data_IF_749998625477
#
_entry.id   IF_749998625477
#
_cell.length_a   1.000
_cell.length_b   1.000
_cell.length_c   1.000
_cell.angle_alpha   90.00
_cell.angle_beta   90.00
_cell.angle_gamma   90.00
#
_symmetry.space_group_name_H-M   'P 1'
#
loop_
_entity.id
_entity.type
_entity.pdbx_description
1 polymer ?
#
# COMPACT_ATOMS: atom_id res chain seq x y z
N UNK A 1 -16.90 29.40 -9.47
CA UNK A 1 -15.87 28.75 -9.07
C UNK A 1 -16.85 28.17 -7.89
N UNK A 2 -17.28 26.44 -7.90
CA UNK A 2 -18.39 26.23 -6.72
C UNK A 2 -17.09 26.00 -5.59
N UNK A 3 -17.59 26.35 -4.41
CA UNK A 3 -16.31 25.81 -3.44
C UNK A 3 -16.41 24.33 -3.24
N UNK A 4 -15.68 23.89 -2.85
CA UNK A 4 -15.10 22.30 -2.94
C UNK A 4 -16.14 21.55 -1.89
N UNK A 5 -17.24 21.09 -2.38
CA UNK A 5 -18.10 20.70 -0.98
C UNK A 5 -17.39 20.15 0.09
N UNK A 6 -16.89 19.79 1.78
CA UNK A 6 -16.21 19.12 2.66
C UNK A 6 -17.10 18.34 2.87
N UNK A 7 -16.72 16.81 3.13
CA UNK A 7 -17.29 16.00 2.78
C UNK A 7 -18.24 15.90 4.26
N UNK A 8 -19.07 15.42 4.49
CA UNK A 8 -20.21 14.76 5.51
C UNK A 8 -19.62 13.67 6.26
N UNK A 9 -20.09 13.32 7.48
CA UNK A 9 -20.19 12.05 8.17
C UNK A 9 -20.86 11.33 7.17
N UNK A 10 -20.52 9.68 7.11
CA UNK A 10 -21.15 8.97 6.48
C UNK A 10 -22.70 8.79 7.17
N UNK A 11 -23.06 9.35 8.24
CA UNK A 11 -24.06 8.86 8.63
C UNK A 11 -25.15 10.09 8.61
N UNK A 12 -24.82 11.24 7.93
CA UNK A 12 -25.39 12.17 7.65
C UNK A 12 -25.32 12.69 6.23
N UNK A 13 -25.03 11.63 4.91
CA UNK A 13 -25.09 12.00 3.68
C UNK A 13 -26.70 12.11 3.28
N UNK A 14 -26.80 12.79 2.77
CA UNK A 14 -28.64 12.37 2.33
C UNK A 14 -28.72 12.27 0.76
N UNK A 15 -27.87 12.35 -0.30
CA UNK A 15 -27.68 12.04 -1.50
C UNK A 15 -26.45 11.35 -1.75
N UNK A 16 -26.84 10.89 -2.97
CA UNK A 16 -25.34 10.41 -3.85
C UNK A 16 -24.14 10.80 -4.23
N UNK A 17 -24.23 12.40 -4.00
CA UNK A 17 -23.45 13.28 -4.40
C UNK A 17 -22.71 13.66 -2.95
N UNK A 18 -23.47 13.34 -2.04
CA UNK A 18 -22.88 13.38 -0.49
C UNK A 18 -21.91 12.33 -0.60
N UNK A 19 -22.25 11.53 -0.79
CA UNK A 19 -21.45 9.88 -0.77
C UNK A 19 -20.25 10.13 -1.81
N UNK A 20 -20.49 10.37 -2.88
CA UNK A 20 -19.04 10.60 -3.79
C UNK A 20 -18.07 11.56 -3.31
N UNK A 21 -18.78 12.77 -2.98
CA UNK A 21 -17.55 13.48 -2.59
C UNK A 21 -16.88 13.39 -0.97
N UNK A 22 -17.71 12.20 -0.15
CA UNK A 22 -17.14 11.35 1.01
C UNK A 22 -16.27 10.52 0.38
N UNK A 23 -16.28 9.82 -0.49
CA UNK A 23 -15.47 8.63 -1.26
C UNK A 23 -13.90 8.71 -1.54
N UNK A 24 -14.49 10.07 -2.75
CA UNK A 24 -13.37 11.05 -3.52
C UNK A 24 -12.34 11.43 -2.50
N UNK A 25 -12.90 12.46 -1.31
CA UNK A 25 -12.14 12.39 -0.46
C UNK A 25 -10.91 11.29 0.42
N UNK A 26 -11.76 10.47 0.36
CA UNK A 26 -10.90 9.74 1.51
C UNK A 26 -10.30 8.79 0.47
N UNK A 27 -10.48 8.62 -0.30
CA UNK A 27 -9.27 7.93 -1.84
C UNK A 27 -8.18 8.86 -1.77
N UNK A 28 -8.20 10.21 -1.88
CA UNK A 28 -7.14 10.96 -2.21
C UNK A 28 -6.46 10.39 -0.48
N UNK A 29 -6.77 10.68 0.78
CA UNK A 29 -6.05 10.25 1.60
C UNK A 29 -5.57 9.12 2.04
N UNK A 30 -6.24 7.85 1.27
CA UNK A 30 -5.76 6.56 1.37
C UNK A 30 -4.38 6.50 0.14
N UNK A 31 -4.50 7.42 -0.75
CA UNK A 31 -3.36 7.29 -1.56
C UNK A 31 -2.18 7.85 -1.36
N UNK A 32 -1.99 9.26 -0.19
CA UNK A 32 -1.29 9.42 0.50
C UNK A 32 -0.82 8.15 1.64
N UNK A 33 -1.71 8.03 1.94
CA UNK A 33 -1.10 6.61 2.77
C UNK A 33 -0.46 5.49 2.25
N UNK A 34 -0.89 5.30 1.07
CA UNK A 34 -0.12 4.59 0.39
C UNK A 34 1.02 4.41 -0.16
N UNK A 35 1.33 5.47 -0.20
CA UNK A 35 2.64 6.01 -0.90
C UNK A 35 3.46 6.28 0.51
N UNK A 36 3.11 6.20 1.71
CA UNK A 36 3.90 6.62 3.04
C UNK A 36 4.52 4.68 3.15
N UNK A 37 3.21 3.81 2.81
CA UNK A 37 3.12 2.43 2.73
C UNK A 37 4.29 1.89 1.59
N UNK A 38 4.33 2.21 0.51
CA UNK A 38 5.41 2.15 -0.27
C UNK A 38 6.78 2.68 -0.39
N UNK A 39 6.79 3.76 0.47
CA UNK A 39 7.82 4.26 1.23
C UNK A 39 8.54 3.18 1.98
N UNK A 40 7.86 2.25 2.65
CA UNK A 40 8.40 1.47 3.77
C UNK A 40 9.09 0.28 2.75
N UNK A 41 8.22 -0.48 1.81
CA UNK A 41 9.10 -1.07 0.39
C UNK A 41 10.59 -0.61 0.16
N UNK A 42 10.62 0.62 -0.35
CA UNK A 42 11.56 0.96 -0.90
C UNK A 42 12.81 1.12 0.06
N UNK A 43 12.53 1.10 1.64
CA UNK A 43 13.39 1.28 2.86
C UNK A 43 13.79 -0.76 2.70
N UNK A 44 13.07 -1.44 2.58
CA UNK A 44 12.84 -3.21 2.77
C UNK A 44 13.82 -3.46 1.49
N UNK A 45 13.73 -2.88 0.03
CA UNK A 45 14.86 -2.98 -0.90
C UNK A 45 15.70 -2.67 -0.56
N UNK A 46 16.75 -1.75 0.17
CA UNK A 46 17.73 -1.36 0.70
C UNK A 46 18.50 -2.32 1.66
N UNK A 47 17.72 -2.42 2.37
CA UNK A 47 18.19 -3.60 3.58
C UNK A 47 18.21 -5.06 3.30
N UNK A 48 17.01 -5.49 2.40
CA UNK A 48 17.38 -7.18 1.93
C UNK A 48 18.70 -7.79 1.51
N UNK A 49 19.66 -8.33 1.36
CA UNK A 49 20.53 -8.69 1.20
C UNK A 49 20.17 -9.63 -0.23
N UNK A 50 19.22 -9.95 -0.67
CA UNK A 50 18.83 -11.08 -1.72
C UNK A 50 17.63 -10.19 -1.91
N UNK A 51 17.06 -11.08 -3.74
CA UNK A 51 15.56 -11.03 -4.32
C UNK A 51 15.25 -11.82 -3.53
N UNK A 52 15.55 -13.24 -2.51
CA UNK A 52 15.07 -13.89 -2.25
C UNK A 52 14.05 -13.53 -0.94
N UNK A 53 14.44 -12.64 -0.81
CA UNK A 53 14.41 -12.14 0.85
C UNK A 53 12.87 -11.26 0.51
N UNK A 54 12.67 -10.80 -0.75
CA UNK A 54 11.55 -9.32 -0.90
C UNK A 54 10.22 -10.26 -0.64
N UNK A 55 10.25 -11.78 -0.93
CA UNK A 55 8.65 -12.41 -0.95
C UNK A 55 8.78 -13.67 0.10
N UNK A 56 8.03 -13.11 0.74
CA UNK A 56 8.51 -13.76 2.83
C UNK A 56 6.89 -14.36 2.78
N UNK A 57 6.52 -15.93 2.24
CA UNK A 57 5.01 -15.97 2.55
C UNK A 57 4.30 -16.73 4.22
N UNK A 58 5.21 -16.73 4.75
CA UNK A 58 4.81 -16.44 5.88
C UNK A 58 3.87 -15.57 6.92
N UNK A 59 5.61 -14.07 6.32
CA UNK A 59 5.26 -12.91 6.55
C UNK A 59 3.66 -12.24 6.13
N UNK A 60 3.53 -12.87 5.04
CA UNK A 60 2.20 -12.21 4.06
C UNK A 60 1.06 -12.89 4.67
N UNK A 61 0.96 -14.21 5.38
CA UNK A 61 -0.23 -14.49 5.65
C UNK A 61 -0.02 -14.08 7.49
N UNK A 62 0.67 -13.70 8.08
CA UNK A 62 1.40 -12.78 9.24
C UNK A 62 0.49 -11.43 9.13
N UNK A 63 0.76 -10.59 7.69
CA UNK A 63 -0.24 -9.73 7.63
C UNK A 63 -1.87 -9.13 7.53
N UNK A 64 -1.64 -10.33 6.80
CA UNK A 64 -3.32 -10.38 6.30
C UNK A 64 -4.02 -11.13 7.66
N UNK A 65 -3.85 -12.04 8.43
CA UNK A 65 -3.94 -11.96 9.86
C UNK A 65 -4.68 -10.81 10.79
N UNK A 66 -3.06 -9.83 10.67
CA UNK A 66 -2.87 -9.02 11.56
C UNK A 66 -4.63 -7.77 11.02
N UNK A 67 -4.50 -7.39 9.74
CA UNK A 67 -5.73 -6.79 8.96
C UNK A 67 -6.90 -7.02 9.28
N UNK A 68 -6.92 -8.46 9.45
CA UNK A 68 -8.43 -9.32 9.27
C UNK A 68 -9.22 -8.97 10.88
N UNK A 69 -8.18 -9.12 11.40
CA UNK A 69 -7.92 -8.66 13.17
C UNK A 69 -8.55 -7.80 13.77
N UNK A 70 -7.55 -6.68 12.91
CA UNK A 70 -8.53 -5.48 12.94
C UNK A 70 -9.46 -5.03 12.44
N UNK A 71 -9.77 -5.13 11.14
CA UNK A 71 -10.85 -5.08 10.74
C UNK A 71 -12.55 -5.89 11.14
N UNK A 72 -12.07 -6.42 12.21
CA UNK A 72 -13.25 -7.21 13.29
C UNK A 72 -13.14 -6.45 13.88
N UNK A 73 -12.41 -5.68 14.63
CA UNK A 73 -12.43 -5.16 15.68
C UNK A 73 -12.70 -3.65 15.37
N UNK A 74 -12.85 -3.20 14.60
CA UNK A 74 -13.40 -2.41 14.33
C UNK A 74 -14.81 -1.98 13.48
N UNK A 75 -15.14 -2.98 12.97
CA UNK A 75 -16.52 -3.33 11.97
C UNK A 75 -16.12 -3.12 10.71
N UNK A 76 -14.86 -3.17 10.02
CA UNK A 76 -14.68 -3.37 8.49
C UNK A 76 -14.95 -5.13 8.28
N UNK A 77 -15.71 -5.10 7.40
CA UNK A 77 -16.36 -6.25 6.73
C UNK A 77 -15.00 -7.43 6.33
N UNK A 78 -14.21 -8.63 6.61
CA UNK A 78 -13.50 -9.08 6.01
C UNK A 78 -13.24 -9.59 5.19
N UNK A 79 -14.50 -9.63 4.27
CA UNK A 79 -14.82 -9.36 3.10
C UNK A 79 -14.24 -9.10 2.22
N UNK A 80 -13.95 -7.44 2.44
CA UNK A 80 -13.23 -6.80 1.60
C UNK A 80 -12.13 -6.28 2.39
N UNK A 81 -11.89 -6.06 3.58
CA UNK A 81 -10.21 -6.11 4.39
C UNK A 81 -9.28 -6.83 3.33
N UNK A 82 -9.22 -8.71 3.55
CA UNK A 82 -8.55 -9.57 3.14
C UNK A 82 -8.20 -9.57 1.80
N UNK A 83 -9.11 -9.41 0.12
CA UNK A 83 -8.88 -9.35 -0.54
C UNK A 83 -8.15 -7.89 -0.68
N UNK A 84 -8.48 -6.86 -0.45
CA UNK A 84 -7.80 -5.80 -0.45
C UNK A 84 -6.22 -5.63 -0.20
N UNK A 85 -5.90 -6.10 0.91
CA UNK A 85 -4.83 -5.92 1.12
C UNK A 85 -4.00 -7.90 1.05
N UNK A 86 -4.37 -8.67 0.06
CA UNK A 86 -3.53 -9.34 -0.26
C UNK A 86 -3.51 -9.09 -1.56
N UNK A 87 -3.87 -8.13 -2.78
CA UNK A 87 -3.37 -7.67 -3.63
C UNK A 87 -2.46 -6.70 -3.19
N UNK A 88 -2.90 -5.78 -2.69
CA UNK A 88 -1.72 -4.66 -2.02
C UNK A 88 -0.48 -5.66 -1.84
N UNK A 89 -0.49 -6.53 -0.95
CA UNK A 89 0.88 -6.86 -0.81
C UNK A 89 0.99 -7.01 -1.69
N UNK A 90 0.50 -8.20 -2.52
CA UNK A 90 1.26 -8.70 -3.80
C UNK A 90 1.74 -7.46 -5.14
N UNK A 91 1.43 -6.15 -5.46
CA UNK A 91 1.84 -5.38 -5.72
C UNK A 91 3.27 -4.21 -5.36
N UNK A 92 2.99 -4.29 -3.89
CA UNK A 92 4.27 -4.15 -2.91
C UNK A 92 5.39 -5.11 -3.17
N UNK A 93 5.61 -6.44 -3.21
CA UNK A 93 6.55 -7.50 -3.22
C UNK A 93 6.77 -7.06 -5.07
N UNK A 94 6.17 -6.69 -5.96
CA UNK A 94 6.93 -6.72 -7.13
C UNK A 94 7.22 -5.38 -7.42
N UNK A 95 7.07 -3.95 -6.86
CA UNK A 95 7.43 -2.79 -6.65
C UNK A 95 8.48 -3.03 -5.92
N UNK A 96 8.71 -3.75 -4.54
CA UNK A 96 10.12 -4.12 -3.82
C UNK A 96 11.12 -4.54 -4.27
N UNK A 97 10.79 -5.40 -5.27
CA UNK A 97 11.27 -6.37 -5.91
C UNK A 97 12.31 -5.35 -7.57
N UNK A 98 11.34 -4.44 -7.70
CA UNK A 98 11.85 -3.97 -9.13
C UNK A 98 13.19 -2.82 -8.41
N UNK A 99 12.56 -2.11 -7.87
CA UNK A 99 13.29 -0.92 -6.51
C UNK A 99 14.91 -2.06 -5.78
N UNK A 100 14.79 -3.15 -6.01
CA UNK A 100 15.60 -3.90 -5.34
C UNK A 100 16.60 -4.10 -6.36
N UNK A 101 16.01 -4.31 -7.68
CA UNK A 101 16.58 -4.77 -8.93
C UNK A 101 17.78 -3.04 -9.38
N UNK A 102 16.82 -2.30 -9.29
CA UNK A 102 17.65 -0.85 -9.30
C UNK A 102 18.67 -0.53 -8.46
N UNK A 103 18.72 -0.80 -7.85
CA UNK A 103 19.62 -0.47 -6.40
C UNK A 103 21.01 -1.51 -6.60
N UNK A 104 20.71 -2.65 -6.84
CA UNK A 104 21.87 -4.04 -7.29
C UNK A 104 22.49 -3.97 -8.79
N UNK A 105 21.61 -3.54 -9.78
CA UNK A 105 22.03 -3.08 -10.90
C UNK A 105 22.89 -1.81 -11.31
N UNK A 106 22.67 -1.18 -10.55
CA UNK A 106 23.63 0.30 -10.74
C UNK A 106 24.46 -0.18 -10.04
N UNK A 107 24.96 -0.87 -8.91
CA UNK A 107 26.18 -1.52 -8.22
C UNK A 107 27.14 -1.97 -9.05
N UNK A 108 26.26 -3.00 -10.46
CA UNK A 108 27.25 -4.02 -11.18
C UNK A 108 27.54 -2.83 -12.19
N UNK A 109 27.09 -2.02 -12.83
CA UNK A 109 27.40 -0.96 -14.01
C UNK A 109 28.78 -0.28 -13.53
N UNK A 110 28.37 0.52 -12.31
CA UNK A 110 29.68 1.30 -11.50
C UNK A 110 30.95 0.40 -11.27
N UNK A 111 30.91 -0.64 -10.64
CA UNK A 111 32.02 -1.53 -11.41
C UNK A 111 32.69 -2.18 -12.69
N UNK A 112 31.87 -1.86 -13.31
CA UNK A 112 32.08 -2.46 -15.40
C UNK A 112 33.05 -0.88 -15.34
N UNK A 113 32.51 0.15 -14.87
CA UNK A 113 32.95 1.69 -15.60
C UNK A 113 34.17 1.71 -15.11
N UNK A 114 34.92 1.32 -13.84
CA UNK A 114 35.75 1.53 -12.87
C UNK A 114 37.05 0.32 -13.15
N UNK A 115 37.04 -0.30 -14.45
CA UNK A 115 37.82 -1.07 -14.51
C UNK A 115 38.63 -1.27 -15.56
#
# INVERSE_FOLDING_TARGET
MAADKEPLDPADCQTMEDVRIGVDTLDRDLVKLLLKRQGYMAAAARIKPTADDVRVPWRIEEVVEKVCAEARKIGLSTRIAEPVWRVLIEQCIEYELEEWHQLHSDGLELKTANQ
#
